data_IF_495766086012
#
_entry.id   IF_495766086012
#
_cell.length_a   1.000
_cell.length_b   1.000
_cell.length_c   1.000
_cell.angle_alpha   90.00
_cell.angle_beta   90.00
_cell.angle_gamma   90.00
#
_symmetry.space_group_name_H-M   'P 1'
#
loop_
_entity.id
_entity.type
_entity.pdbx_description
1 polymer ?
#
# COMPACT_ATOMS: atom_id res chain seq x y z
N UNK A 1 11.67 -23.80 -34.17
CA UNK A 1 10.63 -22.75 -32.99
C UNK A 1 9.72 -22.23 -34.35
N UNK A 2 8.62 -22.46 -34.27
CA UNK A 2 7.47 -22.00 -34.96
C UNK A 2 7.04 -20.41 -34.76
N UNK A 3 6.58 -19.74 -36.26
CA UNK A 3 6.40 -18.78 -36.41
C UNK A 3 5.12 -18.72 -35.37
N UNK A 4 5.23 -17.45 -34.30
CA UNK A 4 3.92 -17.74 -33.34
C UNK A 4 4.28 -17.94 -32.01
N UNK A 5 5.69 -18.82 -31.71
CA UNK A 5 5.80 -19.25 -30.44
C UNK A 5 6.26 -17.86 -29.89
N UNK A 6 5.73 -17.59 -28.08
CA UNK A 6 6.43 -16.37 -27.31
C UNK A 6 8.13 -17.10 -27.29
N UNK A 7 8.53 -16.09 -27.75
CA UNK A 7 10.28 -16.10 -27.66
C UNK A 7 10.41 -16.18 -26.09
N UNK A 8 11.01 -17.64 -25.59
CA UNK A 8 11.13 -17.66 -23.91
C UNK A 8 12.39 -16.77 -23.81
N UNK A 9 11.82 -15.82 -22.62
CA UNK A 9 12.41 -14.58 -21.72
C UNK A 9 13.30 -14.98 -20.94
N UNK A 10 14.89 -15.16 -21.62
CA UNK A 10 15.60 -15.73 -20.57
C UNK A 10 15.66 -15.18 -19.44
N UNK A 11 15.55 -15.74 -17.97
CA UNK A 11 15.28 -15.41 -16.59
C UNK A 11 16.65 -14.73 -16.47
N UNK A 12 17.96 -15.40 -17.32
CA UNK A 12 19.09 -14.51 -16.84
C UNK A 12 19.76 -12.94 -16.99
N UNK A 13 19.31 -13.21 -18.46
CA UNK A 13 19.03 -11.79 -19.12
C UNK A 13 18.65 -10.61 -18.41
N UNK A 14 17.20 -11.24 -17.27
CA UNK A 14 16.57 -10.42 -16.71
C UNK A 14 17.09 -9.83 -15.80
N UNK A 15 18.77 -10.81 -15.15
CA UNK A 15 19.28 -10.06 -13.86
C UNK A 15 20.88 -9.85 -14.03
N UNK A 16 21.19 -9.36 -15.22
CA UNK A 16 22.69 -8.95 -15.62
C UNK A 16 22.62 -7.69 -15.23
N UNK A 17 21.69 -6.86 -15.07
CA UNK A 17 22.31 -4.81 -15.07
C UNK A 17 22.12 -4.69 -13.69
N UNK A 18 22.49 -5.01 -12.38
CA UNK A 18 22.93 -4.24 -11.15
C UNK A 18 24.02 -4.81 -10.14
N UNK A 19 25.34 -4.59 -10.90
CA UNK A 19 26.82 -4.47 -10.06
C UNK A 19 26.43 -3.38 -9.45
N UNK A 20 25.46 -1.60 -9.65
CA UNK A 20 25.51 -0.53 -8.78
C UNK A 20 24.49 -0.54 -7.72
N UNK A 21 23.75 -1.86 -7.23
CA UNK A 21 23.02 -1.99 -6.41
C UNK A 21 23.66 -1.02 -4.81
N UNK A 22 23.04 0.01 -4.25
CA UNK A 22 23.44 0.32 -3.32
C UNK A 22 22.73 -0.39 -2.22
N UNK A 23 22.99 -1.10 -1.22
CA UNK A 23 22.56 -1.57 -0.10
C UNK A 23 21.14 -0.91 0.58
N UNK A 24 20.24 -1.83 0.47
CA UNK A 24 18.86 -1.56 1.04
C UNK A 24 18.72 -1.44 2.59
N UNK A 25 19.76 -0.13 3.00
CA UNK A 25 20.16 0.39 3.95
C UNK A 25 18.83 0.65 4.94
N UNK A 26 18.02 1.64 4.03
CA UNK A 26 16.86 1.96 5.05
C UNK A 26 15.67 0.89 5.26
N UNK A 27 16.18 -0.23 4.48
CA UNK A 27 15.03 -1.16 4.75
C UNK A 27 15.58 -2.58 6.43
N UNK A 28 16.43 -1.55 6.53
CA UNK A 28 17.44 -2.25 7.90
C UNK A 28 16.90 -1.67 9.12
N UNK A 29 16.26 -0.40 8.89
CA UNK A 29 15.93 0.64 10.11
C UNK A 29 14.19 0.60 10.02
N UNK A 30 13.78 -0.16 11.26
CA UNK A 30 12.58 -0.05 11.27
C UNK A 30 11.34 0.95 12.00
N UNK A 31 12.04 2.20 11.02
CA UNK A 31 11.54 3.65 11.43
C UNK A 31 11.36 4.31 9.95
N UNK A 32 10.66 5.41 9.60
CA UNK A 32 10.93 6.48 8.91
C UNK A 32 11.99 7.01 8.47
N UNK A 33 13.08 6.88 7.25
CA UNK A 33 14.24 7.08 6.79
C UNK A 33 13.92 8.37 5.79
N UNK A 34 13.94 9.65 6.70
CA UNK A 34 13.98 10.56 5.88
C UNK A 34 14.70 11.02 4.76
N UNK A 35 14.61 11.50 3.66
CA UNK A 35 15.50 11.99 2.53
C UNK A 35 15.01 13.34 2.28
N UNK A 36 16.11 14.49 2.48
CA UNK A 36 15.51 15.70 1.71
C UNK A 36 15.63 15.94 0.10
N UNK A 37 15.58 17.00 -0.49
CA UNK A 37 15.92 16.74 -1.70
C UNK A 37 14.95 16.16 -2.98
N UNK A 38 13.60 16.45 -2.18
CA UNK A 38 12.41 15.78 -3.45
C UNK A 38 11.35 16.75 -3.67
N UNK A 39 10.57 16.34 -4.47
CA UNK A 39 9.37 17.04 -5.12
C UNK A 39 8.41 15.75 -4.97
N UNK A 40 6.89 16.56 -4.11
CA UNK A 40 5.98 15.75 -3.53
C UNK A 40 4.51 16.27 -4.38
N UNK A 41 3.96 15.71 -4.36
CA UNK A 41 2.73 16.52 -5.06
C UNK A 41 1.55 15.38 -4.62
N UNK A 42 0.22 16.15 -4.08
CA UNK A 42 -0.79 15.55 -3.53
C UNK A 42 -1.65 15.12 -4.99
N UNK A 43 -2.00 13.52 -5.13
CA UNK A 43 -3.17 13.22 -6.07
C UNK A 43 -4.41 13.07 -5.75
N UNK A 44 -5.53 13.49 -6.05
CA UNK A 44 -6.33 13.11 -5.58
C UNK A 44 -7.93 12.04 -6.61
N UNK A 45 -7.59 11.24 -6.33
CA UNK A 45 -8.58 10.31 -7.19
C UNK A 45 -7.96 9.89 -8.73
N UNK A 46 -8.40 9.34 -9.06
CA UNK A 46 -7.87 8.46 -10.90
C UNK A 46 -7.85 8.98 -11.62
N UNK A 47 -8.19 10.31 -11.71
CA UNK A 47 -9.15 11.66 -12.68
C UNK A 47 -7.17 12.23 -12.13
N UNK A 48 -6.65 12.60 -11.10
CA UNK A 48 -5.45 12.94 -10.64
C UNK A 48 -4.41 12.14 -11.03
N UNK A 49 -4.09 10.54 -10.36
CA UNK A 49 -3.44 9.91 -10.82
C UNK A 49 -3.20 9.33 -12.06
N UNK A 50 -4.08 9.04 -12.92
CA UNK A 50 -3.92 8.18 -13.76
C UNK A 50 -3.01 8.88 -14.89
N UNK A 51 -3.91 10.32 -15.46
CA UNK A 51 -3.03 10.91 -16.57
C UNK A 51 -1.56 11.31 -15.81
N UNK A 52 -1.47 11.84 -14.38
CA UNK A 52 0.00 11.73 -14.76
C UNK A 52 1.14 10.92 -14.43
N UNK A 53 0.83 9.44 -13.63
CA UNK A 53 1.07 8.44 -13.98
C UNK A 53 1.55 7.79 -15.76
N UNK A 54 0.47 8.10 -16.58
CA UNK A 54 0.70 7.51 -17.94
C UNK A 54 1.03 8.55 -18.68
N UNK A 55 1.45 9.83 -18.27
CA UNK A 55 2.31 10.99 -18.67
C UNK A 55 3.52 10.49 -18.14
N UNK A 56 3.96 10.12 -17.10
CA UNK A 56 5.32 8.98 -16.67
C UNK A 56 5.47 7.90 -17.90
N UNK A 57 4.72 6.96 -17.80
CA UNK A 57 4.87 5.85 -18.14
C UNK A 57 5.33 6.08 -20.03
N UNK A 58 4.47 6.65 -20.75
CA UNK A 58 4.74 7.26 -22.12
C UNK A 58 6.50 8.06 -21.96
N UNK A 59 6.70 8.60 -21.01
CA UNK A 59 8.09 9.30 -21.08
C UNK A 59 9.06 8.44 -20.65
N UNK A 60 8.99 7.17 -20.22
CA UNK A 60 9.79 6.09 -19.79
C UNK A 60 10.95 5.33 -21.53
N UNK A 61 12.32 5.96 -20.29
CA UNK A 61 13.24 5.62 -21.41
C UNK A 61 14.02 3.82 -21.15
N UNK A 62 13.77 3.54 -19.91
CA UNK A 62 14.26 2.44 -19.53
C UNK A 62 13.54 1.30 -18.90
N UNK A 63 12.51 1.82 -17.76
CA UNK A 63 12.00 0.71 -17.23
C UNK A 63 10.49 1.26 -16.27
N UNK A 64 9.91 0.50 -16.45
CA UNK A 64 8.13 0.76 -15.70
C UNK A 64 8.09 -0.65 -14.64
N UNK A 65 7.97 -0.58 -13.30
CA UNK A 65 7.45 -1.41 -12.33
C UNK A 65 5.90 -0.77 -11.58
N UNK A 66 5.23 -1.57 -11.80
CA UNK A 66 3.75 -1.30 -11.54
C UNK A 66 3.23 -2.85 -10.21
N UNK A 67 3.24 -2.35 -9.15
CA UNK A 67 2.56 -3.01 -8.15
C UNK A 67 1.18 -2.58 -8.26
N UNK A 68 0.24 -3.73 -7.34
CA UNK A 68 -1.44 -2.84 -7.23
C UNK A 68 -2.02 -4.44 -7.36
N UNK A 69 -3.11 -4.25 -6.05
CA UNK A 69 -4.10 -5.12 -6.01
C UNK A 69 -5.44 -5.35 -6.81
N UNK A 70 -5.73 -4.35 -7.21
CA UNK A 70 -6.72 -4.53 -8.09
C UNK A 70 -5.93 -4.16 -9.75
N UNK A 71 -6.56 -5.01 -10.72
CA UNK A 71 -6.33 -4.25 -11.76
C UNK A 71 -7.63 -4.44 -12.44
N UNK A 72 -8.38 -3.37 -12.93
CA UNK A 72 -9.95 -3.83 -13.32
C UNK A 72 -9.96 -4.00 -14.52
N UNK A 73 -11.05 -4.82 -15.61
CA UNK A 73 -11.24 -4.52 -16.99
C UNK A 73 -12.24 -3.24 -16.95
N UNK A 74 -11.70 -1.69 -16.81
CA UNK A 74 -12.55 -0.69 -17.05
C UNK A 74 -11.52 0.12 -18.08
N UNK A 75 -12.37 1.12 -17.94
CA UNK A 75 -11.99 2.47 -19.55
C UNK A 75 -10.71 2.50 -18.58
N UNK A 76 -10.66 3.26 -17.15
CA UNK A 76 -9.32 3.83 -16.66
C UNK A 76 -8.26 2.72 -16.23
N UNK A 77 -8.87 1.85 -15.98
CA UNK A 77 -7.46 0.83 -15.95
C UNK A 77 -7.02 0.27 -17.98
N UNK A 78 -7.86 0.39 -18.68
CA UNK A 78 -7.24 -0.06 -20.25
C UNK A 78 -6.24 1.08 -20.62
N UNK A 79 -6.76 2.83 -20.35
CA UNK A 79 -6.25 3.55 -20.42
C UNK A 79 -4.27 3.12 -19.62
N UNK A 80 -4.39 2.86 -18.55
CA UNK A 80 -2.78 2.36 -18.07
C UNK A 80 -2.33 1.24 -18.84
N UNK A 81 -3.20 0.32 -19.08
CA UNK A 81 -2.67 -0.91 -20.19
C UNK A 81 -1.75 -0.47 -21.28
N UNK A 82 -2.56 0.39 -22.08
CA UNK A 82 -2.14 0.74 -23.31
C UNK A 82 -1.21 1.74 -23.06
N UNK A 83 -1.38 2.45 -22.28
CA UNK A 83 0.69 3.31 -21.86
C UNK A 83 1.53 2.57 -21.70
N UNK A 84 1.10 1.09 -20.95
CA UNK A 84 2.15 0.46 -20.44
C UNK A 84 2.31 -0.58 -21.43
N UNK A 85 1.95 -1.37 -22.23
CA UNK A 85 1.71 -1.48 -24.01
C UNK A 85 2.32 -0.79 -24.97
N UNK A 86 2.61 0.52 -25.00
CA UNK A 86 3.44 1.56 -25.30
C UNK A 86 4.27 1.36 -25.56
N UNK A 87 4.64 1.52 -24.11
CA UNK A 87 6.23 1.81 -23.25
C UNK A 87 6.76 0.42 -23.84
N UNK A 88 6.34 -0.84 -23.91
CA UNK A 88 7.07 -2.16 -23.81
C UNK A 88 6.89 -2.11 -25.25
N UNK A 89 6.03 -1.50 -26.33
CA UNK A 89 6.81 -1.73 -28.16
C UNK A 89 7.87 -0.73 -28.15
N UNK A 90 8.21 0.23 -27.49
CA UNK A 90 9.39 0.97 -27.76
C UNK A 90 10.51 0.64 -26.96
N UNK A 91 10.63 -0.67 -26.51
CA UNK A 91 11.58 -1.50 -25.94
C UNK A 91 12.01 -0.90 -24.21
N UNK A 92 11.10 -0.24 -23.64
CA UNK A 92 10.65 -0.35 -22.06
C UNK A 92 10.96 -1.59 -21.53
N UNK A 93 11.66 -1.60 -20.30
CA UNK A 93 11.40 -2.76 -19.71
C UNK A 93 9.78 -2.18 -18.34
N UNK A 94 8.90 -3.34 -18.79
CA UNK A 94 7.80 -3.27 -18.12
C UNK A 94 7.36 -4.38 -16.97
N UNK A 95 7.59 -4.24 -16.29
CA UNK A 95 7.02 -5.15 -14.99
C UNK A 95 6.06 -4.50 -14.44
N UNK A 96 4.94 -5.82 -14.22
CA UNK A 96 3.42 -5.58 -13.37
C UNK A 96 3.46 -6.76 -12.40
N UNK A 97 3.30 -6.60 -11.42
CA UNK A 97 2.58 -7.35 -10.02
C UNK A 97 1.55 -7.46 -9.55
N UNK A 98 0.22 -8.07 -9.70
CA UNK A 98 -1.08 -8.02 -9.42
C UNK A 98 -1.34 -9.18 -8.25
N UNK A 99 -1.90 -8.38 -7.24
CA UNK A 99 -2.66 -9.60 -6.57
C UNK A 99 -3.52 -10.70 -6.85
N UNK A 100 -3.30 -12.08 -6.39
CA UNK A 100 -4.18 -13.14 -7.27
C UNK A 100 -5.16 -13.49 -6.67
N UNK A 101 -5.41 -12.48 -5.42
CA UNK A 101 -7.13 -12.26 -4.63
C UNK A 101 -7.76 -10.81 -5.19
N UNK A 102 -7.15 -9.67 -5.11
CA UNK A 102 -8.11 -8.86 -5.55
C UNK A 102 -8.12 -8.42 -6.31
N UNK A 103 -7.16 -9.01 -7.38
CA UNK A 103 -7.68 -8.83 -9.55
C UNK A 103 -8.37 -10.60 -9.90
N UNK A 104 -8.88 -10.99 -8.58
CA UNK A 104 -9.14 -12.04 -9.23
C UNK A 104 -10.10 -12.60 -10.83
N UNK A 105 -11.15 -11.39 -10.54
CA UNK A 105 -12.15 -11.65 -11.48
C UNK A 105 -11.58 -11.11 -13.15
N UNK A 106 -11.00 -10.23 -13.09
CA UNK A 106 -9.74 -9.27 -14.19
C UNK A 106 -8.79 -10.17 -14.50
N UNK A 107 -8.20 -11.06 -13.74
CA UNK A 107 -6.79 -11.47 -13.92
C UNK A 107 -7.12 -12.30 -15.67
N UNK A 108 -8.47 -12.86 -15.56
CA UNK A 108 -8.63 -13.65 -16.70
C UNK A 108 -8.11 -13.10 -18.23
N UNK A 109 -8.57 -11.79 -18.10
CA UNK A 109 -8.55 -10.89 -19.30
C UNK A 109 -7.33 -9.74 -19.23
N UNK A 110 -6.49 -8.88 -18.18
CA UNK A 110 -5.58 -8.38 -17.99
C UNK A 110 -3.82 -8.61 -17.98
N UNK A 111 -4.41 -10.15 -17.69
CA UNK A 111 -2.63 -10.75 -17.57
C UNK A 111 -2.56 -11.65 -19.10
N UNK A 112 -3.31 -12.05 -19.77
CA UNK A 112 -3.37 -12.56 -21.41
C UNK A 112 -3.03 -11.02 -22.51
N UNK A 113 -3.60 -10.07 -21.89
CA UNK A 113 -3.31 -8.76 -23.05
C UNK A 113 -2.03 -8.08 -22.66
N UNK A 114 -1.56 -8.23 -21.47
CA UNK A 114 -0.41 -7.28 -20.58
C UNK A 114 0.95 -8.47 -21.44
N UNK A 115 0.65 -9.51 -21.14
CA UNK A 115 1.93 -10.23 -21.32
C UNK A 115 2.05 -10.49 -23.18
N UNK A 116 0.69 -10.34 -24.05
CA UNK A 116 0.80 -10.52 -25.44
C UNK A 116 1.38 -9.32 -26.41
N UNK A 117 1.49 -8.20 -25.05
CA UNK A 117 2.54 -6.77 -25.65
C UNK A 117 4.14 -6.88 -25.13
N UNK A 118 4.57 -8.35 -24.74
CA UNK A 118 5.54 -8.39 -24.27
C UNK A 118 5.78 -7.84 -22.59
N UNK A 119 4.67 -7.42 -21.85
CA UNK A 119 5.07 -7.18 -20.79
C UNK A 119 5.38 -8.62 -19.61
N UNK A 120 6.03 -8.16 -19.18
CA UNK A 120 6.91 -9.15 -17.96
C UNK A 120 5.21 -8.98 -16.42
N UNK A 121 4.58 -10.12 -16.60
CA UNK A 121 3.61 -9.93 -15.49
C UNK A 121 3.67 -11.30 -14.40
N UNK A 122 3.57 -10.69 -13.12
CA UNK A 122 3.33 -12.11 -12.30
C UNK A 122 2.25 -11.49 -11.49
N UNK A 123 1.64 -12.81 -11.09
CA UNK A 123 0.65 -12.54 -10.19
C UNK A 123 1.28 -13.11 -8.85
N UNK A 124 0.83 -12.59 -7.31
CA UNK A 124 1.04 -12.71 -6.63
C UNK A 124 -0.07 -12.99 -5.58
N UNK A 125 0.45 -14.62 -5.15
CA UNK A 125 -0.14 -15.55 -4.41
C UNK A 125 -1.76 -16.09 -4.94
N UNK A 126 -1.86 -16.21 -6.29
CA UNK A 126 -3.09 -16.77 -7.15
C UNK A 126 -3.88 -17.91 -6.07
N UNK A 127 -5.01 -17.55 -6.19
CA UNK A 127 -6.16 -18.36 -5.44
C UNK A 127 -7.03 -19.64 -6.47
N UNK A 128 -6.12 -20.56 -6.71
CA UNK A 128 -6.34 -21.74 -7.87
C UNK A 128 -6.95 -22.63 -7.03
N UNK A 129 -6.96 -23.53 -5.85
CA UNK A 129 -7.83 -23.77 -5.00
C UNK A 129 -8.41 -23.55 -3.75
N UNK A 130 -9.75 -23.65 -3.51
CA UNK A 130 -10.44 -23.61 -2.48
C UNK A 130 -9.47 -23.99 -1.04
N UNK A 131 -8.79 -24.28 -0.95
CA UNK A 131 -7.89 -25.10 0.20
C UNK A 131 -7.09 -24.07 0.47
N UNK A 132 -6.73 -23.05 -0.24
CA UNK A 132 -5.64 -22.07 -0.25
C UNK A 132 -6.06 -20.90 1.16
N UNK A 133 -7.48 -21.11 1.06
CA UNK A 133 -8.15 -20.10 2.00
C UNK A 133 -7.72 -20.49 3.41
N UNK A 134 -7.34 -22.09 3.52
CA UNK A 134 -7.16 -22.65 4.87
C UNK A 134 -5.73 -22.19 5.02
N UNK A 135 -5.07 -21.52 4.17
CA UNK A 135 -3.76 -21.60 4.28
C UNK A 135 -3.40 -20.33 5.10
N UNK A 136 -2.74 -19.95 6.25
CA UNK A 136 -2.06 -18.54 7.00
C UNK A 136 -1.09 -18.01 6.03
N UNK A 137 -0.46 -18.75 5.47
CA UNK A 137 0.67 -17.74 4.68
C UNK A 137 -0.33 -17.28 3.17
N UNK A 138 -1.26 -17.88 2.48
CA UNK A 138 -2.12 -17.36 1.61
C UNK A 138 -2.80 -16.24 1.54
N UNK A 139 -3.07 -15.95 2.99
CA UNK A 139 -3.63 -14.85 3.58
C UNK A 139 -3.18 -13.79 3.62
N UNK A 140 -1.87 -13.13 3.36
CA UNK A 140 -1.27 -12.53 3.20
C UNK A 140 -1.59 -11.63 1.76
N UNK A 141 -1.51 -10.63 1.78
CA UNK A 141 -2.00 -9.65 0.22
C UNK A 141 -0.95 -8.70 -0.24
N UNK A 142 -0.68 -8.34 -1.65
CA UNK A 142 -0.14 -7.23 -2.14
C UNK A 142 -1.44 -6.02 -1.94
N UNK A 143 -1.34 -5.21 -0.98
CA UNK A 143 -1.77 -4.70 -0.69
C UNK A 143 -1.67 -2.92 -0.82
N UNK A 144 -0.25 -2.87 -1.37
CA UNK A 144 0.63 -1.93 -2.08
C UNK A 144 0.58 -1.48 -3.31
N UNK A 145 -0.30 -0.09 -3.53
CA UNK A 145 -0.59 0.35 -4.63
C UNK A 145 1.34 1.18 -5.41
N UNK A 146 1.78 0.47 -6.28
CA UNK A 146 3.00 1.65 -6.59
C UNK A 146 3.18 1.26 -7.86
N UNK A 147 4.16 2.49 -8.16
CA UNK A 147 4.31 2.33 -9.87
C UNK A 147 5.70 3.31 -9.77
N UNK A 148 6.80 2.93 -10.67
CA UNK A 148 8.41 3.47 -10.78
C UNK A 148 8.54 3.53 -11.82
N UNK A 149 8.89 4.70 -12.15
CA UNK A 149 9.86 4.99 -14.05
C UNK A 149 11.06 5.82 -13.84
N UNK A 150 11.83 4.58 -14.37
CA UNK A 150 13.05 4.69 -14.55
C UNK A 150 13.79 5.03 -13.26
N UNK A 151 13.12 4.93 -12.27
CA UNK A 151 13.70 4.97 -10.81
C UNK A 151 13.39 6.46 -10.49
N UNK A 152 13.23 7.29 -11.87
CA UNK A 152 13.02 9.19 -11.27
C UNK A 152 12.08 9.32 -10.39
N UNK A 153 10.63 8.86 -11.08
CA UNK A 153 9.44 9.44 -10.53
C UNK A 153 8.68 7.68 -9.88
N UNK A 154 7.94 8.20 -8.94
CA UNK A 154 7.17 7.19 -8.21
C UNK A 154 6.01 7.63 -7.60
N UNK A 155 4.97 7.17 -7.96
CA UNK A 155 3.95 6.65 -7.70
C UNK A 155 2.93 6.24 -6.07
N UNK A 156 2.61 6.35 -5.24
CA UNK A 156 2.25 5.65 -3.95
C UNK A 156 0.75 6.09 -3.68
N UNK A 157 -0.25 5.29 -2.65
CA UNK A 157 -1.26 5.45 -2.42
C UNK A 157 -2.28 4.72 -2.05
N UNK A 158 -3.88 4.94 -2.10
CA UNK A 158 -4.64 4.47 -1.61
C UNK A 158 -5.00 3.76 -3.08
N UNK A 159 -4.71 4.29 -4.31
CA UNK A 159 -5.86 4.20 -5.16
C UNK A 159 -5.45 3.05 -5.93
N UNK A 160 -6.28 1.87 -6.65
CA UNK A 160 -5.94 0.59 -7.46
C UNK A 160 -5.87 1.39 -8.44
N UNK A 161 -5.70 0.49 -9.39
CA UNK A 161 -6.00 0.72 -11.10
C UNK A 161 -7.05 -0.05 -11.41
N UNK A 162 -8.68 0.88 -11.22
CA UNK A 162 -9.80 0.74 -11.26
C UNK A 162 -10.19 2.23 -11.47
N UNK A 163 -11.56 2.49 -12.32
CA UNK A 163 -12.34 3.88 -11.56
C UNK A 163 -12.45 4.09 -10.78
N UNK A 164 -12.85 5.31 -10.36
CA UNK A 164 -13.39 5.97 -8.99
C UNK A 164 -14.99 5.67 -9.09
N UNK A 165 -15.25 5.82 -10.10
CA UNK A 165 -16.79 5.51 -9.91
C UNK A 165 -17.48 3.91 -10.20
N UNK A 166 -16.16 3.29 -9.80
CA UNK A 166 -17.09 1.59 -9.86
C UNK A 166 -16.49 1.38 -8.34
N UNK A 167 -17.53 0.21 -7.67
CA UNK A 167 -17.58 -0.91 -6.87
C UNK A 167 -17.61 -1.85 -6.85
N UNK A 168 -16.75 -3.00 -6.52
CA UNK A 168 -16.86 -4.31 -7.01
C UNK A 168 -18.03 -4.46 -6.94
N UNK A 169 -18.26 -4.46 -5.31
CA UNK A 169 -19.52 -5.43 -4.86
C UNK A 169 -20.72 -4.03 -5.31
N UNK A 170 -21.12 -2.74 -5.35
CA UNK A 170 -21.94 -2.00 -5.74
C UNK A 170 -22.25 -1.67 -6.92
N UNK A 171 -20.85 -1.84 -8.11
CA UNK A 171 -21.45 -1.22 -9.58
C UNK A 171 -20.96 0.43 -9.56
N UNK A 172 -21.61 0.45 -10.57
CA UNK A 172 -21.39 2.21 -10.67
C UNK A 172 -21.89 3.30 -9.62
N UNK A 173 -20.89 3.77 -9.17
CA UNK A 173 -21.46 5.08 -8.94
C UNK A 173 -21.63 6.52 -8.51
N UNK A 174 -22.27 7.26 -8.50
CA UNK A 174 -22.78 8.56 -8.95
C UNK A 174 -21.15 9.16 -8.43
N UNK A 175 -20.70 9.23 -7.54
CA UNK A 175 -19.47 9.99 -7.25
C UNK A 175 -18.49 9.28 -6.95
N UNK A 176 -17.37 9.76 -7.23
CA UNK A 176 -15.78 8.92 -7.43
C UNK A 176 -15.81 8.89 -5.81
N UNK A 177 -15.19 7.43 -5.66
CA UNK A 177 -14.74 7.06 -4.36
C UNK A 177 -13.68 8.23 -4.23
N UNK A 178 -13.75 8.46 -2.92
CA UNK A 178 -12.57 9.71 -2.04
C UNK A 178 -11.50 8.41 -1.88
N UNK A 179 -9.90 8.81 -2.71
CA UNK A 179 -8.92 8.11 -2.38
C UNK A 179 -7.81 9.28 -2.34
N UNK A 180 -6.56 9.10 -2.27
CA UNK A 180 -5.19 9.25 -2.63
C UNK A 180 -4.24 8.78 -2.81
N UNK A 181 -3.26 9.63 -3.75
CA UNK A 181 -1.49 9.10 -4.17
C UNK A 181 -0.83 10.37 -4.25
N UNK A 182 0.44 9.71 -3.72
CA UNK A 182 1.48 11.01 -3.85
C UNK A 182 2.57 10.47 -5.37
N UNK A 183 2.62 11.75 -5.99
CA UNK A 183 3.96 11.54 -6.92
C UNK A 183 4.76 12.01 -6.45
N UNK A 184 6.00 11.53 -6.61
CA UNK A 184 7.73 11.83 -5.93
C UNK A 184 8.59 11.43 -7.17
N UNK A 185 9.46 12.74 -6.80
CA UNK A 185 10.63 12.83 -7.34
C UNK A 185 11.33 13.13 -6.64
N UNK A 186 13.14 12.54 -7.01
CA UNK A 186 14.21 12.37 -5.82
C UNK A 186 14.29 11.35 -4.87
N UNK A 187 15.47 11.61 -4.15
CA UNK A 187 16.21 10.65 -3.19
C UNK A 187 15.17 9.35 -2.93
N UNK A 188 13.37 9.52 -2.38
CA UNK A 188 12.94 9.22 -2.23
C UNK A 188 12.59 7.89 -3.01
N UNK A 189 12.67 7.98 -4.17
CA UNK A 189 12.11 7.17 -5.05
C UNK A 189 12.65 5.61 -5.58
N UNK A 190 14.44 6.01 -4.53
CA UNK A 190 15.11 4.70 -4.68
C UNK A 190 14.53 3.64 -3.53
N UNK A 191 14.17 3.79 -2.70
CA UNK A 191 13.42 3.14 -1.88
C UNK A 191 12.31 2.60 -2.42
N UNK A 192 11.40 3.30 -2.90
CA UNK A 192 10.41 2.64 -3.44
C UNK A 192 10.36 1.87 -4.83
N UNK A 193 11.53 2.09 -5.81
CA UNK A 193 12.06 1.14 -6.44
C UNK A 193 12.26 -0.21 -5.94
N UNK A 194 13.66 -0.39 -5.17
CA UNK A 194 13.93 -1.29 -4.33
C UNK A 194 13.17 -2.19 -4.02
N UNK A 195 11.67 -1.38 -3.73
CA UNK A 195 10.53 -2.41 -2.72
C UNK A 195 9.49 -2.90 -3.77
N UNK A 196 9.58 -2.47 -5.08
CA UNK A 196 8.58 -2.81 -5.70
C UNK A 196 9.43 -4.17 -6.61
N UNK A 197 11.41 -3.94 -7.25
CA UNK A 197 11.74 -4.80 -7.20
C UNK A 197 12.00 -6.16 -6.58
N UNK A 198 11.66 -5.79 -5.36
CA UNK A 198 11.64 -6.81 -4.59
C UNK A 198 10.50 -8.05 -4.22
N UNK A 199 9.62 -6.92 -4.20
CA UNK A 199 8.27 -7.69 -4.59
C UNK A 199 8.15 -8.67 -5.58
N UNK A 200 8.46 -7.87 -6.77
CA UNK A 200 8.69 -8.94 -8.40
C UNK A 200 9.19 -9.48 -7.83
N UNK A 201 10.24 -10.12 -7.43
CA UNK A 201 11.58 -10.91 -7.38
C UNK A 201 10.42 -12.13 -6.23
N UNK A 202 9.99 -11.64 -5.23
CA UNK A 202 9.41 -12.70 -3.88
C UNK A 202 8.19 -13.33 -4.88
N UNK A 203 7.11 -12.62 -5.78
CA UNK A 203 6.37 -12.92 -6.57
C UNK A 203 6.66 -14.14 -7.51
N UNK A 204 7.60 -13.84 -8.83
CA UNK A 204 8.19 -14.67 -9.48
C UNK A 204 8.94 -15.99 -8.60
N UNK A 205 9.87 -15.81 -8.09
CA UNK A 205 10.41 -17.05 -6.81
C UNK A 205 9.14 -17.95 -6.51
N UNK A 206 8.08 -17.62 -5.87
CA UNK A 206 6.92 -18.36 -5.14
C UNK A 206 6.06 -19.03 -6.07
N UNK A 207 5.72 -18.63 -7.32
CA UNK A 207 4.97 -19.01 -8.33
C UNK A 207 5.82 -20.42 -9.30
N UNK A 208 7.22 -20.21 -9.32
CA UNK A 208 8.12 -21.18 -10.57
C UNK A 208 9.17 -21.99 -9.33
N UNK A 209 9.30 -21.65 -8.50
CA UNK A 209 10.12 -22.17 -7.53
C UNK A 209 10.49 -24.05 -7.63
N UNK A 210 9.08 -24.42 -7.57
CA UNK A 210 9.26 -26.02 -8.35
C UNK A 210 9.47 -26.13 -9.68
N UNK A 211 9.38 -25.22 -10.42
CA UNK A 211 9.45 -25.78 -12.05
C UNK A 211 11.19 -25.66 -11.95
N UNK A 212 11.45 -24.25 -11.36
CA UNK A 212 13.08 -23.84 -11.02
C UNK A 212 14.19 -24.86 -10.25
N UNK A 213 13.16 -25.67 -9.41
CA UNK A 213 14.00 -26.62 -8.84
C UNK A 213 14.03 -27.89 -9.49
N UNK A 214 12.58 -28.28 -10.50
CA UNK A 214 13.06 -29.35 -11.69
C UNK A 214 13.95 -28.75 -12.92
N UNK A 215 14.52 -27.80 -13.75
CA UNK A 215 14.98 -27.28 -13.77
C UNK A 215 16.71 -27.03 -13.61
N UNK A 216 16.70 -26.99 -12.23
CA UNK A 216 18.17 -26.82 -11.61
C UNK A 216 18.27 -28.21 -11.46
N UNK A 217 17.70 -29.80 -11.32
CA UNK A 217 17.81 -31.04 -11.23
C UNK A 217 18.43 -31.34 -12.38
N UNK A 218 17.98 -30.47 -14.23
CA UNK A 218 18.08 -31.11 -15.36
C UNK A 218 19.42 -29.93 -15.81
N UNK A 219 20.81 -29.03 -14.82
CA UNK A 219 20.93 -28.56 -15.31
C UNK A 219 22.60 -28.85 -14.87
N UNK A 220 23.53 -28.91 -15.92
CA UNK A 220 24.99 -30.04 -16.22
C UNK A 220 25.73 -28.73 -14.88
N UNK A 221 25.30 -27.70 -14.35
CA UNK A 221 25.68 -26.90 -13.24
C UNK A 221 25.09 -26.50 -12.13
N UNK A 222 24.65 -27.07 -11.08
CA UNK A 222 23.38 -26.79 -10.39
C UNK A 222 23.56 -25.67 -9.53
N UNK A 223 25.06 -25.91 -8.94
CA UNK A 223 25.71 -25.74 -7.65
C UNK A 223 26.08 -24.47 -7.59
N UNK A 224 26.15 -23.75 -9.14
CA UNK A 224 26.47 -22.19 -9.71
C UNK A 224 25.78 -21.68 -9.86
N UNK A 225 24.41 -21.99 -10.30
CA UNK A 225 23.16 -21.61 -10.29
C UNK A 225 22.38 -21.38 -9.14
N UNK A 226 22.39 -22.27 -8.59
CA UNK A 226 22.18 -22.03 -7.05
C UNK A 226 22.79 -21.23 -6.00
N UNK A 227 23.99 -20.99 -6.24
CA UNK A 227 24.83 -19.79 -5.34
C UNK A 227 24.48 -18.72 -6.22
N UNK A 228 24.46 -18.62 -7.44
CA UNK A 228 23.65 -17.13 -8.34
C UNK A 228 22.93 -16.15 -7.56
N UNK A 229 21.37 -17.48 -7.92
CA UNK A 229 20.05 -17.31 -6.52
C UNK A 229 19.84 -17.35 -5.03
N UNK A 230 21.33 -17.57 -5.08
CA UNK A 230 21.37 -17.65 -3.35
C UNK A 230 22.00 -16.32 -3.02
N UNK A 231 22.72 -15.52 -4.15
CA UNK A 231 23.61 -14.67 -4.11
C UNK A 231 22.77 -13.40 -4.22
N UNK A 232 21.76 -13.33 -4.95
CA UNK A 232 20.81 -12.55 -5.56
C UNK A 232 19.65 -12.64 -4.29
N UNK A 233 19.49 -13.19 -3.78
CA UNK A 233 18.67 -13.27 -2.09
C UNK A 233 19.32 -12.92 -0.66
N UNK A 234 20.88 -12.94 -0.79
CA UNK A 234 21.21 -12.72 0.19
C UNK A 234 21.45 -10.85 0.41
N UNK A 235 20.63 -9.88 0.79
CA UNK A 235 20.36 -9.06 1.37
C UNK A 235 21.72 -8.76 1.91
N UNK A 236 22.85 -8.04 1.15
CA UNK A 236 24.15 -8.28 1.99
C UNK A 236 24.15 -8.06 3.03
N UNK A 237 24.95 -9.23 3.85
CA UNK A 237 25.34 -9.05 5.32
C UNK A 237 26.44 -8.19 5.24
N UNK A 238 26.86 -6.70 4.77
CA UNK A 238 27.69 -6.56 4.97
C UNK A 238 27.26 -4.88 6.39
N UNK A 239 28.01 -5.13 7.08
CA UNK A 239 27.60 -3.40 8.07
C UNK A 239 28.32 -2.51 7.50
N UNK A 240 28.14 -1.17 6.76
CA UNK A 240 28.66 0.03 5.87
C UNK A 240 28.21 0.70 6.94
N UNK A 241 28.87 1.66 7.84
CA UNK A 241 28.92 2.46 8.85
C UNK A 241 27.49 3.56 7.88
N UNK A 242 26.18 3.41 8.72
CA UNK A 242 25.51 4.65 8.02
C UNK A 242 26.01 5.82 8.41
N UNK A 243 26.02 6.92 7.09
CA UNK A 243 27.15 7.99 6.17
C UNK A 243 26.31 8.91 7.37
N UNK A 244 26.95 9.49 8.28
CA UNK A 244 25.57 10.59 8.37
C UNK A 244 25.16 11.37 7.66
N UNK A 245 23.94 11.24 7.47
CA UNK A 245 22.89 11.90 6.32
C UNK A 245 23.85 13.24 6.44
N UNK A 246 24.19 13.72 5.87
CA UNK A 246 24.58 15.58 5.97
C UNK A 246 23.21 16.27 6.10
N UNK A 247 22.76 17.29 6.87
CA UNK A 247 21.58 17.99 7.00
C UNK A 247 22.01 19.03 5.39
N UNK A 248 21.11 18.43 4.66
CA UNK A 248 20.59 18.74 3.15
C UNK A 248 19.16 19.58 3.45
N UNK A 249 19.53 21.05 3.77
CA UNK A 249 18.50 21.92 3.63
C UNK A 249 17.49 22.14 2.37
N UNK A 250 16.42 22.52 2.49
CA UNK A 250 15.01 22.42 2.26
C UNK A 250 14.93 21.85 0.13
N UNK A 251 14.54 21.11 -0.57
CA UNK A 251 12.99 20.72 -0.75
C UNK A 251 12.65 19.67 -0.37
N UNK A 252 11.38 19.57 0.32
CA UNK A 252 10.65 18.32 0.94
C UNK A 252 11.22 17.03 1.59
N UNK A 253 11.18 17.12 2.98
CA UNK A 253 11.50 15.79 3.56
C UNK A 253 10.82 14.58 3.15
N UNK A 254 10.66 13.20 2.62
CA UNK A 254 9.92 12.69 2.66
C UNK A 254 10.66 11.09 2.53
N UNK A 255 9.84 10.10 3.47
CA UNK A 255 10.43 8.85 3.80
C UNK A 255 9.40 7.64 3.33
N UNK A 256 9.95 7.09 2.48
CA UNK A 256 8.88 5.73 1.88
C UNK A 256 9.14 4.79 3.24
N UNK A 257 7.99 4.27 3.66
CA UNK A 257 7.91 3.12 4.27
C UNK A 257 7.03 2.00 4.52
N UNK A 258 7.13 1.03 4.37
CA UNK A 258 6.36 -0.32 4.09
C UNK A 258 6.56 -1.43 5.40
N UNK A 259 5.30 -1.74 5.26
CA UNK A 259 4.93 -3.30 6.28
C UNK A 259 4.83 -4.39 5.43
N UNK A 260 5.94 -5.48 5.70
CA UNK A 260 5.98 -6.76 5.48
C UNK A 260 6.15 -7.49 6.36
N UNK A 261 6.16 -8.63 6.14
CA UNK A 261 6.05 -9.80 7.22
C UNK A 261 7.40 -10.52 7.46
N UNK A 262 8.28 -9.19 7.78
CA UNK A 262 9.78 -9.46 8.09
C UNK A 262 10.33 -8.74 8.93
N UNK A 263 11.33 -7.53 8.42
CA UNK A 263 11.69 -6.79 8.99
C UNK A 263 10.45 -5.43 9.38
N UNK A 264 10.16 -5.42 8.74
CA UNK A 264 9.13 -3.91 8.45
C UNK A 264 7.69 -4.02 9.05
N UNK A 265 7.66 -5.51 10.00
CA UNK A 265 6.21 -5.19 10.14
C UNK A 265 5.77 -4.13 11.02
N UNK A 266 5.98 -3.47 11.78
CA UNK A 266 5.04 -2.61 12.35
C UNK A 266 5.73 -0.90 11.95
N UNK A 267 6.49 -0.84 11.10
CA UNK A 267 7.13 0.50 10.46
C UNK A 267 6.03 1.28 10.35
N UNK A 268 5.24 0.92 9.42
CA UNK A 268 4.06 2.17 9.66
C UNK A 268 2.99 2.48 10.86
N UNK A 269 2.77 1.86 11.72
CA UNK A 269 1.79 1.70 12.61
C UNK A 269 2.73 2.72 13.38
N UNK A 270 3.84 2.42 14.09
CA UNK A 270 5.44 3.56 14.52
C UNK A 270 5.25 4.29 14.04
N UNK A 271 5.25 4.67 12.85
CA UNK A 271 5.28 6.20 12.09
C UNK A 271 4.09 7.06 12.56
N UNK A 272 3.13 6.28 12.83
CA UNK A 272 1.80 6.91 12.82
C UNK A 272 1.71 7.16 14.31
N UNK A 273 2.36 6.10 15.14
CA UNK A 273 1.74 6.62 17.03
C UNK A 273 2.99 7.33 17.36
N UNK A 274 4.80 7.51 16.58
CA UNK A 274 5.16 8.56 17.02
C UNK A 274 4.58 9.47 16.25
N UNK A 275 4.19 10.11 15.21
CA UNK A 275 3.56 11.60 14.69
C UNK A 275 2.60 11.89 16.05
N UNK A 276 1.78 10.48 16.17
CA UNK A 276 -0.02 11.22 17.37
C UNK A 276 1.04 11.47 18.85
N UNK A 277 1.96 10.86 19.19
CA UNK A 277 2.59 11.36 20.29
C UNK A 277 3.40 12.73 20.08
N UNK A 278 4.16 13.28 19.71
CA UNK A 278 4.63 14.60 18.93
C UNK A 278 3.76 15.44 18.86
N UNK A 279 2.19 15.13 18.40
CA UNK A 279 1.58 16.08 17.81
C UNK A 279 1.05 17.39 19.06
N UNK A 280 1.38 18.68 18.58
CA UNK A 280 0.54 19.76 19.57
C UNK A 280 -0.68 20.59 18.95
N UNK A 281 -1.43 20.50 18.37
CA UNK A 281 -2.12 21.32 17.66
C UNK A 281 -3.25 20.49 17.12
N UNK A 282 -3.18 19.27 16.24
CA UNK A 282 -4.57 18.81 15.32
C UNK A 282 -3.70 17.88 15.07
N UNK A 283 -4.74 16.29 15.31
CA UNK A 283 -4.66 15.50 14.15
C UNK A 283 -5.72 14.94 13.31
N UNK A 284 -5.62 14.69 12.04
CA UNK A 284 -6.59 14.50 11.48
C UNK A 284 -6.72 13.07 10.71
N UNK A 285 -7.17 12.15 10.45
CA UNK A 285 -7.04 10.96 10.17
C UNK A 285 -8.74 10.38 9.46
N UNK A 286 -7.96 10.33 8.09
CA UNK A 286 -9.03 9.12 7.23
C UNK A 286 -8.22 7.96 7.18
N UNK A 287 -9.64 7.12 7.67
CA UNK A 287 -9.06 5.74 7.41
C UNK A 287 -10.85 4.84 6.88
N UNK A 288 -10.63 4.02 5.65
CA UNK A 288 -12.27 3.79 6.17
C UNK A 288 -12.55 2.95 7.09
N UNK A 289 -11.06 1.68 7.43
CA UNK A 289 -11.44 0.77 8.27
C UNK A 289 -10.65 1.09 9.73
N UNK A 290 -10.79 2.08 10.52
CA UNK A 290 -10.59 1.87 11.69
C UNK A 290 -10.64 0.91 13.13
N UNK A 291 -9.58 -0.02 13.13
CA UNK A 291 -9.70 -0.87 14.14
C UNK A 291 -8.11 -0.86 14.87
N UNK A 292 -7.66 0.43 15.26
CA UNK A 292 -5.95 0.02 16.38
C UNK A 292 -6.22 -0.76 17.05
N UNK A 293 -5.02 -1.28 17.52
CA UNK A 293 -4.39 -1.78 18.08
C UNK A 293 -4.53 -1.19 19.43
N UNK A 294 -4.52 -1.47 20.73
CA UNK A 294 -4.32 -0.64 22.13
C UNK A 294 -3.26 0.42 22.47
N UNK A 295 -2.11 0.40 21.79
CA UNK A 295 -0.97 1.52 21.80
C UNK A 295 -1.52 2.57 21.15
N UNK A 296 -2.16 2.33 19.48
CA UNK A 296 -2.43 3.45 19.11
C UNK A 296 -3.77 4.17 19.31
N UNK A 297 -5.08 3.40 19.67
CA UNK A 297 -5.59 3.40 20.32
C UNK A 297 -5.51 5.11 21.87
N UNK A 298 -4.33 4.34 22.96
CA UNK A 298 -3.77 5.16 23.82
C UNK A 298 -3.25 6.58 23.44
N UNK A 299 -2.11 6.27 22.35
CA UNK A 299 -1.57 7.12 21.91
C UNK A 299 -2.71 8.50 20.99
N UNK A 300 -3.60 8.14 20.30
CA UNK A 300 -4.78 9.29 20.15
C UNK A 300 -5.51 9.92 21.56
N UNK A 301 -5.65 8.71 22.36
CA UNK A 301 -6.56 9.39 23.93
C UNK A 301 -5.62 10.20 24.83
N UNK A 302 -4.35 9.98 24.59
CA UNK A 302 -3.21 10.58 24.96
C UNK A 302 -3.04 12.32 24.80
N UNK A 303 -3.49 12.29 23.24
CA UNK A 303 -3.28 13.59 22.66
C UNK A 303 -4.26 14.62 22.88
N UNK A 304 -5.75 14.06 22.69
CA UNK A 304 -6.73 14.66 22.77
C UNK A 304 -6.70 15.05 24.69
N UNK A 305 -6.49 14.42 25.31
CA UNK A 305 -6.17 14.68 27.05
C UNK A 305 -5.13 16.03 26.55
N UNK A 306 -4.05 16.45 26.21
CA UNK A 306 -3.43 16.72 25.95
C UNK A 306 -3.77 17.91 25.30
N UNK A 307 -4.86 18.29 24.70
CA UNK A 307 -5.75 19.54 24.50
C UNK A 307 -5.04 19.27 22.94
N UNK A 308 -4.85 18.35 22.42
CA UNK A 308 -4.76 18.05 20.64
C UNK A 308 -5.72 18.06 20.19
N UNK A 309 -6.36 18.92 19.47
CA UNK A 309 -7.68 18.62 18.17
C UNK A 309 -7.60 17.47 17.56
N UNK A 310 -8.48 16.43 17.70
CA UNK A 310 -8.22 14.97 16.98
C UNK A 310 -9.54 14.96 16.33
N UNK A 311 -9.21 14.37 14.93
CA UNK A 311 -10.89 14.35 14.10
C UNK A 311 -10.14 13.15 13.13
N UNK A 312 -11.26 12.04 13.39
CA UNK A 312 -11.50 10.95 12.80
C UNK A 312 -12.38 10.90 11.72
N UNK A 313 -12.68 10.58 10.65
CA UNK A 313 -13.27 10.63 9.51
C UNK A 313 -13.00 8.83 8.73
N UNK A 314 -14.09 8.59 9.17
CA UNK A 314 -15.05 6.91 8.54
C UNK A 314 -15.66 7.07 7.69
N UNK A 315 -15.88 5.63 7.22
CA UNK A 315 -16.45 5.13 5.76
C UNK A 315 -18.25 5.43 6.22
N UNK A 316 -19.27 5.94 5.90
CA UNK A 316 -19.92 6.09 6.25
C UNK A 316 -21.35 5.24 5.69
N UNK A 317 -20.87 4.84 4.36
CA UNK A 317 -21.74 3.91 3.46
C UNK A 317 -21.07 2.07 3.80
N UNK A 318 -21.10 1.44 4.56
CA UNK A 318 -20.42 0.37 4.58
C UNK A 318 -20.22 -0.75 3.26
N UNK A 319 -19.38 -0.82 2.92
CA UNK A 319 -19.13 -1.75 1.43
C UNK A 319 -18.77 -3.40 2.38
N UNK A 320 -18.06 -2.95 3.53
CA UNK A 320 -17.87 -4.59 4.51
C UNK A 320 -18.59 -3.98 6.24
N UNK A 321 -19.93 -4.30 5.91
CA UNK A 321 -20.40 -4.40 6.74
C UNK A 321 -20.10 -4.78 8.50
N UNK A 322 -19.28 -5.88 8.41
CA UNK A 322 -18.13 -6.34 9.36
C UNK A 322 -17.47 -5.16 10.26
N UNK A 323 -16.86 -5.08 9.01
CA UNK A 323 -15.64 -3.98 9.64
C UNK A 323 -16.26 -2.33 10.13
N UNK A 324 -17.00 -2.05 9.58
CA UNK A 324 -17.92 -0.80 9.88
C UNK A 324 -17.96 -0.91 11.05
N UNK A 325 -19.12 -2.08 11.39
CA UNK A 325 -19.35 -2.57 12.99
C UNK A 325 -18.31 -2.48 14.17
N UNK A 326 -17.23 -3.51 13.64
CA UNK A 326 -16.08 -3.54 14.66
C UNK A 326 -15.68 -1.73 14.64
N UNK A 327 -15.40 -0.98 13.70
CA UNK A 327 -15.00 0.60 14.39
C UNK A 327 -16.10 1.26 15.11
N UNK A 328 -17.17 1.08 14.56
CA UNK A 328 -18.17 1.43 15.25
C UNK A 328 -18.34 1.07 16.72
N UNK A 329 -17.61 0.02 17.33
CA UNK A 329 -17.21 -0.53 18.82
C UNK A 329 -16.69 0.60 19.46
N UNK A 330 -15.71 0.77 19.09
CA UNK A 330 -14.99 2.00 19.45
C UNK A 330 -14.98 3.31 19.48
N UNK A 331 -15.98 3.99 19.08
CA UNK A 331 -16.81 5.06 19.05
C UNK A 331 -16.91 5.79 20.91
N UNK A 332 -17.81 5.18 21.14
CA UNK A 332 -18.05 5.37 22.63
C UNK A 332 -16.64 6.02 23.33
N UNK A 333 -15.86 5.01 23.46
CA UNK A 333 -14.54 5.26 23.94
C UNK A 333 -13.66 6.18 23.60
N UNK A 334 -13.36 6.83 22.02
CA UNK A 334 -12.72 7.44 21.46
C UNK A 334 -13.37 8.81 22.28
N UNK A 335 -14.61 8.81 21.97
CA UNK A 335 -15.62 10.13 22.03
C UNK A 335 -15.80 10.47 23.58
N UNK A 336 -15.15 9.22 24.42
CA UNK A 336 -15.14 9.80 25.95
C UNK A 336 -14.23 10.70 26.02
N UNK A 337 -12.56 10.59 25.45
CA UNK A 337 -11.76 11.26 25.50
C UNK A 337 -11.85 12.51 24.75
N UNK A 338 -12.25 12.98 24.06
CA UNK A 338 -12.59 14.02 23.28
C UNK A 338 -12.36 14.35 22.03
N UNK A 339 -12.40 12.48 20.90
CA UNK A 339 -12.58 12.67 19.65
C UNK A 339 -13.28 12.77 19.37
N UNK A 340 -12.96 13.71 18.26
CA UNK A 340 -14.41 14.11 17.24
C UNK A 340 -14.45 13.19 15.88
N UNK A 341 -15.68 12.45 16.10
CA UNK A 341 -15.87 11.52 14.99
C UNK A 341 -16.68 11.57 13.56
N UNK A 342 -16.26 11.26 12.79
CA UNK A 342 -17.45 11.89 11.52
C UNK A 342 -17.26 10.60 10.54
N UNK A 343 -18.75 10.64 9.85
CA UNK A 343 -18.97 9.29 8.69
C UNK A 343 -19.02 10.46 7.53
N UNK A 344 -17.88 9.66 6.66
CA UNK A 344 -18.49 10.20 5.68
C UNK A 344 -19.63 9.79 4.14
N UNK A 345 -20.73 10.61 3.94
CA UNK A 345 -21.57 9.79 3.28
C UNK A 345 -21.78 10.06 1.64
N UNK A 346 -21.00 10.75 1.47
CA UNK A 346 -21.51 11.68 0.11
C UNK A 346 -20.95 10.29 -0.89
N UNK A 347 -19.96 9.33 -0.85
CA UNK A 347 -19.59 8.42 -1.58
C UNK A 347 -18.79 7.48 -0.72
N UNK A 348 -18.22 6.15 -1.37
CA UNK A 348 -17.18 5.35 -1.12
C UNK A 348 -15.73 6.37 -0.57
N UNK A 349 -15.97 5.93 0.71
CA UNK A 349 -14.00 6.36 1.39
C UNK A 349 -13.04 5.39 1.26
N UNK A 350 -12.31 5.55 0.30
CA UNK A 350 -10.83 4.82 0.70
C UNK A 350 -9.90 5.00 1.23
N UNK A 351 -9.69 6.08 1.32
CA UNK A 351 -8.55 7.19 1.56
C UNK A 351 -7.84 6.78 3.08
N UNK A 352 -6.28 6.43 3.08
CA UNK A 352 -5.93 5.94 4.16
C UNK A 352 -4.71 7.38 4.56
N UNK A 353 -4.64 7.92 5.34
CA UNK A 353 -4.30 9.19 5.41
C UNK A 353 -4.09 9.70 6.52
N UNK A 354 -3.06 10.60 7.24
CA UNK A 354 -3.02 11.03 8.25
C UNK A 354 -2.36 12.65 8.20
N UNK A 355 -2.60 13.70 8.83
CA UNK A 355 -1.93 15.08 8.96
C UNK A 355 -1.97 15.46 10.62
N UNK A 356 -1.09 15.77 10.98
CA UNK A 356 -0.48 15.93 12.30
C UNK A 356 0.56 17.15 12.20
N UNK A 357 -0.48 18.31 12.64
CA UNK A 357 0.03 19.36 13.01
C UNK A 357 -0.01 20.13 11.57
N UNK A 358 1.16 21.26 11.47
CA UNK A 358 0.50 21.72 9.57
C UNK A 358 2.15 21.34 8.73
N UNK A 359 2.69 20.28 9.35
CA UNK A 359 3.97 20.02 8.84
C UNK A 359 4.34 18.46 8.78
N UNK A 360 3.10 17.46 9.04
CA UNK A 360 3.50 16.09 8.64
C UNK A 360 2.22 15.37 8.72
N UNK A 361 2.64 14.84 7.43
CA UNK A 361 1.49 14.14 6.60
C UNK A 361 2.17 12.83 6.05
N UNK A 362 0.96 11.55 6.00
CA UNK A 362 1.70 10.19 5.55
C UNK A 362 0.25 10.04 4.41
N UNK A 363 0.56 9.20 3.10
CA UNK A 363 -0.47 8.66 2.52
C UNK A 363 -0.39 7.66 2.00
N UNK A 364 -1.28 6.43 1.96
CA UNK A 364 -0.71 5.47 1.22
C UNK A 364 -1.44 4.28 1.38
N UNK A 365 -1.55 2.86 1.32
CA UNK A 365 -2.20 1.79 1.23
C UNK A 365 -2.58 1.53 2.56
N UNK A 366 -1.66 1.28 3.77
CA UNK A 366 -2.33 0.86 5.15
C UNK A 366 -3.64 1.40 5.65
N UNK A 367 -4.56 0.47 5.75
CA UNK A 367 -5.67 0.72 6.84
C UNK A 367 -4.97 0.45 8.27
N UNK A 368 -6.07 1.12 9.40
CA UNK A 368 -5.64 1.06 10.50
C UNK A 368 -6.78 0.20 11.58
N UNK A 369 -6.16 -1.60 10.74
CA UNK A 369 -7.00 -2.68 11.46
C UNK A 369 -5.98 -3.46 11.04
N UNK A 370 -6.06 -4.65 11.96
CA UNK A 370 -5.29 -5.90 12.31
C UNK A 370 -5.17 -6.33 10.92
N UNK A 371 -5.99 -6.57 9.60
CA UNK A 371 -5.30 -7.10 8.67
C UNK A 371 -4.04 -6.31 7.46
N UNK A 372 -4.79 -5.33 7.93
CA UNK A 372 -3.13 -4.26 6.88
C UNK A 372 -2.43 -4.06 8.20
N UNK A 373 -2.30 -4.28 9.21
CA UNK A 373 -1.18 -3.77 10.06
C UNK A 373 -0.49 -5.04 10.62
N UNK A 374 -1.00 -6.45 10.19
CA UNK A 374 -0.04 -8.20 10.56
C UNK A 374 -0.21 -8.92 9.89
N UNK A 375 -1.20 -8.41 8.32
CA UNK A 375 -0.87 -9.52 7.12
C UNK A 375 -0.39 -8.84 6.03
N UNK A 376 -1.04 -7.78 5.60
CA UNK A 376 -0.87 -7.47 4.15
C UNK A 376 0.13 -6.71 3.81
N UNK A 377 0.67 -6.51 2.81
CA UNK A 377 2.45 -5.93 1.98
C UNK A 377 1.83 -4.39 2.26
N UNK A 378 1.90 -3.40 2.76
CA UNK A 378 1.77 -2.15 2.65
C UNK A 378 2.75 -1.07 2.01
N UNK A 379 2.30 0.09 1.91
CA UNK A 379 3.09 1.01 1.70
C UNK A 379 2.32 2.06 1.73
N UNK A 380 3.31 3.67 2.46
CA UNK A 380 2.95 4.66 2.65
C UNK A 380 4.02 5.96 2.35
N UNK A 381 4.10 6.95 1.84
CA UNK A 381 4.48 7.99 1.82
C UNK A 381 4.35 8.44 3.07
N UNK A 382 5.54 9.06 3.73
CA UNK A 382 5.31 10.11 5.08
C UNK A 382 6.70 11.09 4.73
N UNK A 383 5.79 12.37 4.59
CA UNK A 383 5.90 13.41 3.87
C UNK A 383 6.76 14.55 5.24
N UNK A 384 7.05 15.43 5.42
CA UNK A 384 7.41 16.46 6.38
C UNK A 384 7.86 17.84 5.37
N UNK A 385 6.73 18.57 5.44
CA UNK A 385 6.58 19.81 4.39
C UNK A 385 5.08 20.50 4.58
N UNK A 386 5.24 21.77 5.02
CA UNK A 386 4.17 22.26 5.32
C UNK A 386 3.31 22.72 4.18
N UNK A 387 3.55 22.99 2.96
CA UNK A 387 2.62 23.05 1.71
C UNK A 387 1.92 21.65 1.36
N UNK A 388 2.62 20.29 1.44
CA UNK A 388 2.01 19.21 1.27
C UNK A 388 0.82 19.22 2.21
N UNK A 389 1.49 19.66 3.60
CA UNK A 389 0.24 19.43 4.22
C UNK A 389 -0.59 20.36 4.65
N UNK A 390 -0.85 21.47 4.33
CA UNK A 390 -1.53 22.52 3.81
C UNK A 390 -2.25 21.74 2.76
N UNK A 391 -1.78 21.37 1.92
CA UNK A 391 -2.86 20.86 0.04
C UNK A 391 -3.69 19.54 1.07
N UNK A 392 -3.13 18.67 1.61
CA UNK A 392 -3.22 17.06 2.22
C UNK A 392 -4.64 18.20 3.47
N UNK A 393 -4.57 19.14 3.89
CA UNK A 393 -5.88 19.63 5.17
C UNK A 393 -6.62 20.26 4.38
N UNK A 394 -6.80 20.66 3.56
CA UNK A 394 -7.56 22.05 2.43
C UNK A 394 -8.33 20.37 2.37
N UNK A 395 -8.00 19.17 1.36
CA UNK A 395 -8.67 18.25 1.15
C UNK A 395 -9.40 17.09 2.09
N UNK A 396 -8.89 17.08 3.23
CA UNK A 396 -9.60 16.65 4.37
C UNK A 396 -10.37 17.29 4.81
N UNK A 397 -10.50 18.78 4.85
CA UNK A 397 -11.51 19.84 5.30
C UNK A 397 -12.65 19.68 4.45
N UNK A 398 -12.15 19.35 3.49
CA UNK A 398 -13.95 19.42 2.37
C UNK A 398 -14.14 18.10 2.73
N UNK A 399 -13.47 17.15 2.91
CA UNK A 399 -14.08 15.99 3.48
C UNK A 399 -15.05 15.96 4.74
N UNK A 400 -14.56 16.78 5.51
CA UNK A 400 -14.92 16.74 6.64
C UNK A 400 -16.47 17.50 6.61
N UNK A 401 -16.51 18.63 6.09
CA UNK A 401 -17.60 19.40 5.53
C UNK A 401 -18.57 18.73 5.41
N UNK A 402 -18.48 17.61 4.56
CA UNK A 402 -19.43 17.14 3.74
C UNK A 402 -19.79 15.57 4.52
N UNK A 403 -19.18 15.47 5.90
CA UNK A 403 -19.13 14.45 6.33
C UNK A 403 -20.41 14.31 7.25
N UNK A 404 -21.03 13.81 8.05
CA UNK A 404 -22.01 13.67 9.82
C UNK A 404 -20.85 14.09 10.72
N UNK A 405 -21.16 14.30 11.48
CA UNK A 405 -20.58 14.09 12.97
C UNK A 405 -21.28 13.63 13.91
N UNK A 406 -20.76 12.52 14.68
CA UNK A 406 -21.58 11.28 15.08
C UNK A 406 -21.24 11.87 16.73
N UNK A 407 -22.67 11.98 17.13
CA UNK A 407 -22.97 12.26 18.60
C UNK A 407 -23.19 11.28 19.67
N UNK A 408 -22.60 11.29 20.66
CA UNK A 408 -23.03 10.46 21.86
C UNK A 408 -24.26 10.29 22.18
N UNK A 409 -25.41 11.05 21.91
CA UNK A 409 -26.50 10.46 21.82
C UNK A 409 -27.03 9.46 20.31
N UNK A 410 -26.47 9.47 19.15
CA UNK A 410 -27.04 8.56 18.31
C UNK A 410 -25.61 7.86 18.33
N UNK A 411 -24.47 7.51 18.84
CA UNK A 411 -23.89 6.37 19.53
C UNK A 411 -24.67 5.66 20.66
N UNK A 412 -25.76 6.16 21.56
CA UNK A 412 -26.82 4.94 22.46
C UNK A 412 -28.10 5.14 21.80
N UNK A 413 -28.55 5.83 21.13
CA UNK A 413 -29.51 5.41 19.98
C UNK A 413 -29.30 4.00 19.42
N UNK A 414 -28.51 3.91 18.73
CA UNK A 414 -28.24 2.67 17.79
C UNK A 414 -28.41 1.37 18.59
N UNK A 415 -28.67 1.79 20.24
CA UNK A 415 -28.50 0.26 20.80
C UNK A 415 -28.03 -0.47 20.58
N UNK A 416 -27.28 -0.82 21.04
CA UNK A 416 -25.82 -2.27 20.91
C UNK A 416 -26.70 -2.84 22.19
N UNK A 417 -27.53 -3.49 22.17
CA UNK A 417 -28.68 -4.21 23.15
C UNK A 417 -27.43 -5.76 22.48
N UNK A 418 -26.27 -6.07 22.77
CA UNK A 418 -26.10 -7.14 22.28
C UNK A 418 -24.38 -6.52 22.95
N UNK A 419 -23.84 -7.12 24.06
CA UNK A 419 -22.60 -7.48 23.98
C UNK A 419 -21.77 -8.52 23.21
N UNK A 420 -22.77 -9.95 22.67
CA UNK A 420 -22.46 -10.90 22.02
C UNK A 420 -21.98 -10.61 20.70
N UNK A 421 -22.39 -9.77 19.77
CA UNK A 421 -21.89 -9.65 18.50
C UNK A 421 -20.23 -8.85 18.89
N UNK A 422 -20.51 -8.18 19.60
CA UNK A 422 -18.78 -7.18 19.97
C UNK A 422 -18.09 -8.22 20.31
N UNK A 423 -18.17 -9.44 21.12
CA UNK A 423 -17.75 -10.46 22.13
C UNK A 423 -17.15 -11.03 21.03
N UNK A 424 -17.88 -11.33 20.14
CA UNK A 424 -18.15 -12.39 19.50
C UNK A 424 -16.79 -12.20 17.70
N UNK A 425 -17.01 -10.91 17.42
CA UNK A 425 -16.20 -9.96 16.69
C UNK A 425 -14.81 -9.93 17.18
N UNK A 426 -14.35 -9.75 18.02
CA UNK A 426 -13.23 -9.02 19.04
C UNK A 426 -12.71 -10.74 18.79
N UNK A 427 -13.32 -11.78 18.96
CA UNK A 427 -13.35 -13.31 19.23
C UNK A 427 -12.35 -13.76 17.70
N UNK A 428 -13.80 -13.59 16.74
CA UNK A 428 -13.45 -14.28 15.40
C UNK A 428 -12.25 -13.38 14.92
N UNK A 429 -12.12 -11.99 15.42
CA UNK A 429 -10.56 -11.51 15.03
C UNK A 429 -9.42 -11.71 15.97
N UNK A 430 -9.22 -11.99 16.98
CA UNK A 430 -8.35 -12.64 17.77
C UNK A 430 -7.99 -13.82 17.34
N UNK A 431 -9.42 -15.00 17.12
CA UNK A 431 -9.11 -16.67 16.48
C UNK A 431 -8.53 -15.91 15.46
N UNK A 432 -8.80 -15.52 14.61
CA UNK A 432 -8.01 -15.43 13.15
C UNK A 432 -6.79 -15.05 12.95
N UNK A 433 -6.24 -14.08 13.67
CA UNK A 433 -4.65 -13.46 14.06
C UNK A 433 -4.29 -15.07 14.42
N UNK A 434 -4.74 -15.73 15.27
CA UNK A 434 -3.80 -16.54 16.34
C UNK A 434 -3.63 -17.52 15.26
N UNK A 435 -4.73 -18.28 14.69
CA UNK A 435 -4.76 -19.12 13.44
C UNK A 435 -3.78 -19.05 11.94
N UNK A 436 -3.56 -17.77 11.79
CA UNK A 436 -2.69 -16.88 10.90
C UNK A 436 -1.57 -17.15 11.52
N UNK A 437 -1.13 -17.12 12.80
CA UNK A 437 0.57 -17.82 12.99
C UNK A 437 1.03 -16.44 13.47
N UNK A 438 0.22 -15.05 13.57
CA UNK A 438 0.28 -13.67 13.89
C UNK A 438 0.73 -14.01 15.80
N UNK A 439 1.70 -14.53 16.01
CA UNK A 439 2.06 -14.40 17.83
C UNK A 439 2.33 -13.03 18.25
N UNK A 440 1.73 -12.19 18.31
CA UNK A 440 2.43 -10.37 19.27
C UNK A 440 0.88 -10.10 19.95
N UNK A 441 1.32 -9.48 21.33
CA UNK A 441 0.77 -8.69 21.77
C UNK A 441 -0.65 -7.85 21.43
N UNK A 442 -1.73 -7.67 20.91
CA UNK A 442 -2.49 -6.45 20.34
C UNK A 442 -3.06 -5.96 21.36
#
# INVERSE_FOLDING_TARGET
VKPGDPVPIDPVSMFEADQDSEPMSWYLVPRPVFRGGNEVELLRGGDALFPAMISAIRNARHEVWLATYIFHDDAAAMAVAVALERAARRGVRVRVVIDGFGAHDDLAVVEPRLRAAGIAVTVFRPLERWTHWLQPGQLRRLHMKLCVVDGEVGFVGGINVIDDHIDLNHGHTELPRLDFAVRAVGPVVRPMEQAVRAMWSRSWFGRDWQQEMRLLMHTERPVQRLRGLMRQMRLTRRGHRVARLEEVQPPVQAAFVVRDNLRQRRTIERAYIDAIRSARQRIWLICPYFYPGQEFRRALCKAAQRGVQVRLLMQGKPDYRIAAMAARVLYDELMRHGIEIYEYMPAFLHAKVMLVDDHWATVGSSNIDPISLLLNLEANMVVRDTTFAQDLAVEIGRALAQSEAITAQRVKSQGWAGLAPRVLIEWAAYVYLRVAGVTGRY
#
